data_IF_375356953623
#
_entry.id   IF_375356953623
#
_cell.length_a   1.000
_cell.length_b   1.000
_cell.length_c   1.000
_cell.angle_alpha   90.00
_cell.angle_beta   90.00
_cell.angle_gamma   90.00
#
_symmetry.space_group_name_H-M   'P 1'
#
loop_
_entity.id
_entity.type
_entity.pdbx_description
1 polymer ?
#
# COMPACT_ATOMS: atom_id res chain seq x y z
N UNK A 1 -25.59 -16.93 -16.23
CA UNK A 1 -24.74 -15.09 -16.32
C UNK A 1 -24.21 -15.16 -15.29
N UNK A 2 -22.91 -14.99 -15.98
CA UNK A 2 -21.30 -15.07 -15.19
C UNK A 2 -21.29 -13.80 -14.20
N UNK A 3 -22.00 -14.05 -12.83
CA UNK A 3 -21.46 -13.03 -11.76
C UNK A 3 -20.63 -12.05 -11.65
N UNK A 4 -19.25 -12.66 -11.84
CA UNK A 4 -17.70 -12.37 -11.38
C UNK A 4 -17.87 -11.51 -12.72
N UNK A 5 -18.15 -11.52 -14.03
CA UNK A 5 -18.18 -10.55 -15.37
C UNK A 5 -19.00 -9.63 -15.11
N UNK A 6 -20.13 -10.02 -14.80
CA UNK A 6 -20.96 -8.85 -14.90
C UNK A 6 -20.25 -7.76 -13.34
N UNK A 7 -19.55 -8.36 -12.54
CA UNK A 7 -19.25 -7.42 -11.13
C UNK A 7 -17.62 -6.65 -11.95
N UNK A 8 -17.11 -6.94 -12.51
CA UNK A 8 -15.76 -6.93 -13.17
C UNK A 8 -16.04 -5.46 -13.94
N UNK A 9 -17.21 -6.29 -14.75
CA UNK A 9 -17.65 -5.25 -16.09
C UNK A 9 -18.04 -3.78 -15.25
N UNK A 10 -18.80 -4.11 -14.41
CA UNK A 10 -19.14 -3.03 -13.70
C UNK A 10 -18.18 -1.96 -12.85
N UNK A 11 -17.64 -2.22 -12.21
CA UNK A 11 -16.43 -2.18 -10.85
C UNK A 11 -15.37 -1.81 -11.70
N UNK A 12 -14.67 -2.00 -13.02
CA UNK A 12 -13.57 -1.68 -13.93
C UNK A 12 -12.90 -0.09 -13.50
N UNK A 13 -14.16 0.65 -14.09
CA UNK A 13 -13.80 2.32 -14.03
C UNK A 13 -13.55 2.68 -12.71
N UNK A 14 -14.07 1.72 -11.53
CA UNK A 14 -13.89 2.15 -10.17
C UNK A 14 -12.59 1.95 -9.58
N UNK A 15 -12.34 0.77 -10.16
CA UNK A 15 -11.34 -0.10 -9.52
C UNK A 15 -9.84 0.74 -10.13
N UNK A 16 -10.12 0.89 -11.53
CA UNK A 16 -9.05 1.39 -12.30
C UNK A 16 -8.29 2.48 -11.48
N UNK A 17 -9.43 3.82 -10.91
CA UNK A 17 -9.11 4.83 -10.63
C UNK A 17 -8.55 4.68 -9.19
N UNK A 18 -8.64 3.80 -7.93
CA UNK A 18 -8.54 3.56 -6.93
C UNK A 18 -6.57 2.89 -7.35
N UNK A 19 -6.53 1.76 -8.40
CA UNK A 19 -5.20 1.62 -8.70
C UNK A 19 -4.32 2.60 -8.87
N UNK A 20 -4.27 3.63 -9.95
CA UNK A 20 -3.86 4.51 -10.34
C UNK A 20 -3.61 5.89 -9.41
N UNK A 21 -5.05 6.22 -8.48
CA UNK A 21 -4.76 7.01 -7.64
C UNK A 21 -3.85 6.56 -6.61
N UNK A 22 -3.63 5.38 -6.32
CA UNK A 22 -2.68 4.68 -5.44
C UNK A 22 -0.82 5.32 -6.07
N UNK A 23 -0.63 4.73 -7.31
CA UNK A 23 0.74 4.98 -7.84
C UNK A 23 0.92 6.82 -7.74
N UNK A 24 0.10 7.17 -8.10
CA UNK A 24 -0.24 8.56 -8.50
C UNK A 24 0.50 9.64 -6.87
N UNK A 25 0.01 8.82 -5.81
CA UNK A 25 0.40 9.66 -4.62
C UNK A 25 1.44 9.49 -4.16
N UNK A 26 2.60 8.25 -4.37
CA UNK A 26 3.27 7.78 -4.47
C UNK A 26 4.91 8.40 -5.16
N UNK A 27 3.97 9.05 -6.38
CA UNK A 27 5.04 9.56 -7.49
C UNK A 27 4.93 10.78 -7.27
N UNK A 28 3.96 11.47 -6.81
CA UNK A 28 3.80 13.03 -6.13
C UNK A 28 4.82 12.96 -5.31
N UNK A 29 4.86 11.98 -3.90
CA UNK A 29 6.08 12.01 -2.85
C UNK A 29 7.18 11.81 -2.97
N UNK A 30 7.46 11.32 -4.41
CA UNK A 30 8.96 10.93 -4.79
C UNK A 30 9.64 12.26 -5.48
N UNK A 31 8.02 12.82 -6.00
CA UNK A 31 8.38 14.28 -7.04
C UNK A 31 8.98 15.03 -5.69
N UNK A 32 8.07 15.38 -4.61
CA UNK A 32 8.70 16.25 -3.54
C UNK A 32 10.02 16.16 -3.04
N UNK A 33 10.13 14.94 -2.73
CA UNK A 33 11.69 14.25 -1.68
C UNK A 33 12.39 15.48 -3.36
N UNK A 34 12.41 14.34 -4.19
CA UNK A 34 13.59 15.13 -5.32
C UNK A 34 13.59 16.48 -5.22
N UNK A 35 12.33 17.49 -5.15
CA UNK A 35 12.52 18.90 -4.78
C UNK A 35 13.12 19.13 -3.25
N UNK A 36 13.15 19.03 -2.77
CA UNK A 36 13.83 19.41 -1.50
C UNK A 36 15.21 19.08 -1.65
N UNK A 37 15.52 17.96 -2.22
CA UNK A 37 16.68 17.48 -2.24
C UNK A 37 17.65 18.21 -3.11
N UNK A 38 17.02 19.14 -4.60
CA UNK A 38 17.22 19.63 -4.74
C UNK A 38 17.67 21.19 -4.67
N UNK A 39 16.63 21.43 -4.14
CA UNK A 39 16.94 22.48 -3.47
C UNK A 39 17.97 23.07 -2.20
N UNK A 40 18.18 21.79 -1.60
CA UNK A 40 19.34 21.73 -0.52
C UNK A 40 20.54 21.88 -0.86
N UNK A 41 20.87 20.89 -2.44
CA UNK A 41 21.78 20.48 -2.72
C UNK A 41 22.35 22.13 -3.72
N UNK A 42 21.51 22.68 -3.88
CA UNK A 42 21.82 23.94 -4.60
C UNK A 42 21.90 25.23 -3.96
N UNK A 43 21.36 25.67 -2.35
CA UNK A 43 21.42 26.18 -1.62
C UNK A 43 23.21 25.65 -0.55
N UNK A 44 23.44 24.60 -0.01
CA UNK A 44 24.23 23.92 0.96
C UNK A 44 25.46 23.78 0.17
N UNK A 45 25.29 23.37 -1.26
CA UNK A 45 26.56 23.06 -1.99
C UNK A 45 27.20 21.35 -1.18
N UNK A 46 26.29 21.07 -0.21
CA UNK A 46 27.24 19.67 0.48
C UNK A 46 26.71 18.53 0.03
N UNK A 47 27.48 17.65 0.22
CA UNK A 47 27.44 16.17 -0.62
C UNK A 47 26.60 16.16 -1.91
N UNK A 48 27.14 16.67 -2.37
CA UNK A 48 26.70 16.26 -3.55
C UNK A 48 26.63 15.41 -4.60
N UNK A 49 27.95 14.72 -4.62
CA UNK A 49 27.81 13.07 -5.07
C UNK A 49 27.18 12.49 -4.77
N UNK A 50 26.54 12.59 -3.08
CA UNK A 50 25.64 11.66 -2.75
C UNK A 50 24.25 12.02 -3.00
N UNK A 51 24.08 13.56 -2.93
CA UNK A 51 22.70 13.75 -3.35
C UNK A 51 22.43 13.78 -4.71
N UNK A 52 23.47 13.67 -5.72
CA UNK A 52 23.01 13.06 -7.14
C UNK A 52 22.92 11.89 -7.27
N UNK A 53 23.42 11.03 -6.40
CA UNK A 53 23.11 9.07 -6.55
C UNK A 53 21.65 9.05 -6.00
N UNK A 54 21.38 9.49 -5.13
CA UNK A 54 19.86 9.66 -4.39
C UNK A 54 18.63 10.51 -5.00
N UNK A 55 18.68 11.66 -6.23
CA UNK A 55 18.00 11.84 -6.88
C UNK A 55 18.20 10.84 -7.97
N UNK A 56 19.02 10.14 -8.76
CA UNK A 56 19.07 8.92 -9.68
C UNK A 56 18.42 8.08 -9.25
N UNK A 57 18.48 7.46 -8.27
CA UNK A 57 17.61 6.61 -7.32
C UNK A 57 15.72 6.91 -7.54
N UNK A 58 15.94 8.02 -6.75
CA UNK A 58 14.84 8.92 -6.90
C UNK A 58 13.70 8.64 -8.07
N UNK A 59 14.72 9.12 -9.32
CA UNK A 59 13.90 9.23 -10.49
C UNK A 59 13.58 7.97 -11.04
N UNK A 60 14.28 6.93 -10.68
CA UNK A 60 14.67 5.71 -11.30
C UNK A 60 13.59 5.08 -10.53
N UNK A 61 12.79 5.41 -9.25
CA UNK A 61 12.17 4.81 -8.68
C UNK A 61 10.48 5.54 -8.90
N UNK A 62 10.61 6.42 -9.63
CA UNK A 62 9.44 7.02 -10.08
C UNK A 62 9.15 6.75 -11.25
N UNK A 63 9.84 6.45 -12.31
CA UNK A 63 9.70 5.39 -13.32
C UNK A 63 9.31 4.22 -12.99
N UNK A 64 10.14 3.56 -12.52
CA UNK A 64 9.14 2.36 -11.75
C UNK A 64 7.71 2.42 -11.39
N UNK A 65 7.38 3.05 -10.49
CA UNK A 65 6.04 3.23 -10.10
C UNK A 65 5.30 3.73 -11.18
N UNK A 66 5.37 4.64 -11.95
CA UNK A 66 4.88 5.07 -13.31
C UNK A 66 4.71 3.88 -14.28
N UNK A 67 5.00 2.93 -14.37
CA UNK A 67 5.06 1.75 -15.50
C UNK A 67 4.52 0.54 -14.72
N UNK A 68 4.57 0.47 -13.37
CA UNK A 68 3.25 -0.55 -12.80
C UNK A 68 2.13 0.07 -12.62
N UNK A 69 2.41 1.54 -12.47
CA UNK A 69 0.93 2.37 -13.10
C UNK A 69 0.24 1.56 -14.10
N UNK A 70 0.74 1.08 -15.58
CA UNK A 70 0.16 0.95 -16.69
C UNK A 70 -0.28 -0.88 -16.52
N UNK A 71 0.41 -1.54 -15.91
CA UNK A 71 -0.33 -2.92 -15.90
C UNK A 71 -1.52 -3.08 -14.79
N UNK A 72 -2.50 -1.79 -15.27
CA UNK A 72 -3.52 -2.40 -14.20
C UNK A 72 -4.46 -3.37 -15.14
N UNK A 73 -4.39 -3.30 -16.62
CA UNK A 73 -5.25 -4.00 -17.40
C UNK A 73 -4.90 -5.64 -17.52
N UNK A 74 -3.81 -5.61 -17.04
CA UNK A 74 -3.06 -7.12 -16.79
C UNK A 74 -3.22 -8.02 -15.67
N UNK A 75 -3.13 -7.25 -14.59
CA UNK A 75 -3.57 -7.49 -13.51
C UNK A 75 -4.93 -7.78 -13.11
N UNK A 76 -5.98 -7.39 -13.81
CA UNK A 76 -6.89 -7.41 -13.49
C UNK A 76 -7.57 -8.09 -14.12
N UNK A 77 -7.29 -8.50 -15.44
CA UNK A 77 -7.56 -9.93 -16.23
C UNK A 77 -7.27 -11.04 -15.15
N UNK A 78 -5.87 -10.65 -14.70
CA UNK A 78 -5.67 -12.57 -13.51
C UNK A 78 -6.40 -12.30 -12.66
N UNK A 79 -6.98 -11.23 -12.11
CA UNK A 79 -7.81 -11.54 -11.00
C UNK A 79 -9.13 -11.57 -11.56
N UNK A 80 -9.54 -11.26 -12.71
CA UNK A 80 -10.80 -12.25 -13.44
C UNK A 80 -11.06 -13.43 -13.61
N UNK A 81 -9.85 -13.84 -14.09
CA UNK A 81 -9.53 -15.37 -14.52
C UNK A 81 -9.56 -16.18 -13.11
N UNK A 82 -8.72 -15.78 -11.93
CA UNK A 82 -8.41 -16.14 -10.63
C UNK A 82 -9.83 -16.48 -10.54
N UNK A 83 -10.83 -15.62 -10.36
CA UNK A 83 -11.90 -15.34 -9.99
C UNK A 83 -13.50 -16.47 -11.00
N UNK A 84 -12.84 -16.89 -11.96
CA UNK A 84 -13.49 -17.83 -12.95
C UNK A 84 -13.57 -19.56 -12.95
N UNK A 85 -14.70 -20.08 -12.78
CA UNK A 85 -16.09 -19.42 -13.31
C UNK A 85 -16.74 -19.36 -12.29
N UNK A 86 -16.37 -19.81 -10.95
CA UNK A 86 -17.27 -19.40 -9.49
C UNK A 86 -16.37 -18.45 -8.90
N UNK A 87 -16.88 -17.47 -8.35
CA UNK A 87 -16.51 -16.45 -7.53
C UNK A 87 -15.54 -17.26 -6.46
N UNK A 88 -14.59 -16.61 -5.85
CA UNK A 88 -13.22 -17.51 -4.84
C UNK A 88 -14.22 -16.99 -3.49
N UNK A 89 -14.98 -17.31 -2.60
CA UNK A 89 -14.93 -16.97 -1.55
C UNK A 89 -14.23 -17.22 -0.33
N UNK A 90 -13.77 -15.91 0.19
CA UNK A 90 -12.98 -16.21 1.42
C UNK A 90 -12.90 -15.26 2.41
N UNK A 91 -13.08 -16.33 3.78
CA UNK A 91 -13.24 -15.56 4.79
C UNK A 91 -12.21 -14.52 5.72
N UNK A 92 -13.16 -13.84 6.13
CA UNK A 92 -11.96 -12.37 6.19
C UNK A 92 -12.21 -12.62 7.66
N UNK A 93 -10.85 -12.26 8.39
CA UNK A 93 -10.67 -11.45 9.81
C UNK A 93 -10.24 -10.06 9.95
N UNK A 94 -11.28 -9.18 10.31
CA UNK A 94 -10.72 -7.82 10.30
C UNK A 94 -9.98 -7.84 12.20
N UNK A 95 -8.80 -7.41 11.65
CA UNK A 95 -7.97 -6.17 12.69
C UNK A 95 -7.95 -4.71 12.88
N UNK A 96 -7.64 -4.37 13.54
CA UNK A 96 -7.73 -2.84 13.78
C UNK A 96 -7.53 -1.98 12.48
N UNK A 97 -6.56 -2.30 11.73
CA UNK A 97 -5.96 -1.93 10.18
C UNK A 97 -6.27 -2.42 9.37
N UNK A 98 -6.38 -3.85 8.99
CA UNK A 98 -6.55 -4.92 7.86
C UNK A 98 -7.57 -5.88 8.16
N UNK A 99 -7.60 -6.57 6.79
CA UNK A 99 -8.66 -7.39 6.68
C UNK A 99 -7.68 -8.43 6.19
N UNK A 100 -7.51 -9.26 7.18
CA UNK A 100 -7.06 -10.74 6.50
C UNK A 100 -7.27 -11.72 6.38
N UNK A 101 -7.21 -12.56 5.29
CA UNK A 101 -7.74 -13.88 5.05
C UNK A 101 -7.57 -14.72 5.96
N UNK A 102 -8.40 -15.46 6.37
CA UNK A 102 -8.59 -16.67 7.12
C UNK A 102 -7.94 -18.08 6.22
N UNK A 103 -6.72 -18.64 6.42
CA UNK A 103 -6.53 -19.61 5.49
C UNK A 103 -5.24 -19.01 4.36
N UNK A 104 -5.14 -17.81 4.30
CA UNK A 104 -3.82 -17.41 3.93
C UNK A 104 -3.19 -16.17 4.26
N UNK A 105 -2.39 -16.29 5.56
CA UNK A 105 -1.44 -15.42 6.42
C UNK A 105 -0.90 -14.31 5.07
N UNK A 106 -0.93 -14.35 3.80
CA UNK A 106 0.01 -13.34 2.92
C UNK A 106 -0.73 -12.69 2.64
N UNK A 107 -2.41 -12.63 2.52
CA UNK A 107 -3.40 -11.72 2.40
C UNK A 107 -3.79 -10.73 3.18
N UNK A 108 -3.20 -9.90 3.61
CA UNK A 108 -3.63 -8.60 4.47
C UNK A 108 -4.05 -7.16 3.67
N UNK A 109 -5.38 -7.05 3.55
CA UNK A 109 -5.57 -5.80 3.27
C UNK A 109 -5.63 -4.42 4.14
N UNK A 110 -5.23 -3.31 3.60
CA UNK A 110 -4.86 -2.03 4.27
C UNK A 110 -6.64 -1.54 4.49
N UNK A 111 -7.10 -1.58 5.73
CA UNK A 111 -8.95 -0.85 5.64
C UNK A 111 -9.16 0.76 5.08
N UNK A 112 -7.67 1.33 4.84
CA UNK A 112 -7.43 2.49 4.19
C UNK A 112 -7.42 2.51 2.81
N UNK A 113 -7.96 2.76 2.07
CA UNK A 113 -8.38 3.06 0.75
C UNK A 113 -9.12 2.05 0.20
N UNK A 114 -9.60 1.05 1.09
CA UNK A 114 -10.74 -0.20 0.62
C UNK A 114 -12.03 0.69 0.06
N UNK A 115 -12.58 -0.66 -0.52
CA UNK A 115 -14.01 -0.36 -0.81
C UNK A 115 -14.38 -1.47 -1.37
N UNK A 116 -15.52 -1.89 -0.68
CA UNK A 116 -16.82 -2.94 -0.36
C UNK A 116 -17.70 -2.23 -1.91
N UNK A 117 -18.01 -3.00 -2.96
CA UNK A 117 -18.59 -3.34 -4.06
C UNK A 117 -19.83 -4.39 -4.40
N UNK A 118 -21.20 -4.06 -3.89
CA UNK A 118 -21.57 -5.30 -3.67
C UNK A 118 -21.74 -6.27 -4.99
N UNK A 119 -21.89 -7.20 -4.85
CA UNK A 119 -22.16 -8.34 -6.12
C UNK A 119 -23.43 -8.32 -6.24
N UNK A 120 -23.59 -8.91 -7.98
CA UNK A 120 -25.09 -8.78 -8.34
C UNK A 120 -24.85 -10.06 -7.51
N UNK A 121 -24.64 -11.35 -7.39
CA UNK A 121 -25.29 -11.92 -6.21
C UNK A 121 -24.73 -11.50 -4.80
N UNK A 122 -26.19 -11.16 -4.26
CA UNK A 122 -26.74 -10.12 -3.06
C UNK A 122 -26.16 -10.82 -1.77
N UNK A 123 -25.64 -12.18 -1.78
CA UNK A 123 -24.79 -12.70 -0.48
C UNK A 123 -23.58 -12.48 -0.77
N UNK A 124 -22.98 -11.67 -1.98
CA UNK A 124 -21.26 -11.97 -1.46
C UNK A 124 -20.85 -9.95 -1.60
N UNK A 125 -19.60 -9.74 -1.32
CA UNK A 125 -19.54 -8.63 -1.51
C UNK A 125 -17.66 -8.80 -1.96
N UNK A 126 -17.49 -7.56 -3.18
CA UNK A 126 -16.30 -7.58 -3.60
C UNK A 126 -15.38 -6.59 -3.18
N UNK A 127 -14.47 -6.99 -2.11
CA UNK A 127 -13.85 -5.97 -1.50
C UNK A 127 -12.88 -5.64 -2.31
N UNK A 128 -12.32 -5.00 -2.61
CA UNK A 128 -11.15 -4.12 -3.49
C UNK A 128 -10.24 -2.93 -2.47
N UNK A 129 -8.90 -3.27 -2.13
CA UNK A 129 -7.95 -2.65 -1.29
C UNK A 129 -6.63 -2.96 -1.99
N UNK A 130 -5.58 -2.53 -0.99
CA UNK A 130 -4.55 -2.24 -1.36
C UNK A 130 -3.67 -3.53 -0.08
N UNK A 131 -2.82 -4.07 -0.31
CA UNK A 131 -1.24 -4.83 0.49
C UNK A 131 -1.33 -3.98 1.83
N UNK A 132 -1.56 -4.81 2.98
CA UNK A 132 -0.76 -3.40 3.90
C UNK A 132 0.78 -3.59 3.87
N UNK A 133 1.37 -4.53 3.11
CA UNK A 133 2.58 -4.60 2.85
C UNK A 133 3.38 -3.25 2.09
N UNK A 134 4.27 -2.55 2.58
CA UNK A 134 4.52 -1.43 1.92
C UNK A 134 5.46 -1.52 0.75
N UNK A 135 5.91 -2.54 0.51
CA UNK A 135 6.72 -2.97 -0.66
C UNK A 135 5.79 -4.52 -1.86
N UNK A 136 4.79 -4.32 -1.97
CA UNK A 136 4.53 -5.63 -2.25
C UNK A 136 4.20 -5.02 -3.70
N UNK A 137 5.20 -6.13 -4.13
CA UNK A 137 5.22 -6.24 -6.01
C UNK A 137 4.01 -6.38 -6.69
N UNK A 138 2.78 -6.52 -6.22
CA UNK A 138 1.39 -6.45 -6.22
C UNK A 138 0.37 -5.87 -5.29
N UNK A 139 0.15 -4.47 -5.48
CA UNK A 139 -0.54 -4.11 -3.89
C UNK A 139 -1.94 -4.55 -4.25
N UNK A 140 -2.48 -4.27 -5.41
CA UNK A 140 -3.97 -4.48 -5.80
C UNK A 140 -4.12 -6.14 -4.92
N UNK A 141 -5.41 -5.80 -4.27
CA UNK A 141 -6.22 -6.87 -3.80
C UNK A 141 -7.83 -6.91 -4.20
N UNK A 142 -8.12 -8.02 -4.77
CA UNK A 142 -9.88 -8.10 -5.06
C UNK A 142 -10.14 -9.82 -4.99
N UNK A 143 -11.07 -9.89 -3.90
CA UNK A 143 -11.32 -10.65 -2.78
C UNK A 143 -13.04 -10.95 -2.95
N UNK A 144 -13.87 -11.55 -2.40
CA UNK A 144 -15.00 -12.02 -2.71
C UNK A 144 -15.11 -12.65 -1.36
N UNK A 145 -16.32 -12.37 -0.43
CA UNK A 145 -16.32 -12.90 0.65
C UNK A 145 -17.57 -12.62 1.09
N UNK A 146 -18.37 -12.91 2.08
CA UNK A 146 -19.62 -12.61 3.23
C UNK A 146 -19.43 -11.51 4.23
N UNK A 147 -20.24 -10.67 3.69
CA UNK A 147 -20.12 -9.49 5.12
C UNK A 147 -20.61 -10.16 6.29
N UNK A 148 -21.58 -10.77 6.00
CA UNK A 148 -22.03 -11.33 7.43
C UNK A 148 -21.52 -12.39 8.30
N UNK A 149 -20.24 -13.00 7.80
CA UNK A 149 -19.20 -14.00 7.96
C UNK A 149 -17.76 -13.65 8.65
N UNK A 150 -17.98 -12.33 8.83
CA UNK A 150 -17.43 -10.96 9.00
C UNK A 150 -16.60 -11.48 10.63
N UNK A 151 -15.36 -11.68 11.04
CA UNK A 151 -15.01 -12.25 12.19
C UNK A 151 -14.06 -11.39 12.41
N UNK A 152 -13.73 -10.84 13.57
CA UNK A 152 -12.73 -10.12 14.37
C UNK A 152 -11.48 -10.90 15.19
N UNK A 153 -10.31 -10.12 14.56
CA UNK A 153 -9.14 -10.68 15.34
C UNK A 153 -9.24 -10.66 17.07
N UNK A 154 -8.95 -11.70 18.01
CA UNK A 154 -9.43 -11.53 19.61
C UNK A 154 -9.14 -10.60 20.13
N UNK A 155 -7.52 -10.08 19.85
CA UNK A 155 -6.75 -8.79 20.65
C UNK A 155 -7.57 -7.42 19.70
N UNK A 156 -8.14 -7.62 18.78
CA UNK A 156 -8.83 -6.57 18.36
C UNK A 156 -10.02 -6.10 18.87
N UNK A 157 -11.14 -7.17 19.40
CA UNK A 157 -11.90 -7.35 20.06
C UNK A 157 -11.61 -6.68 21.56
N UNK A 158 -10.68 -7.15 22.30
CA UNK A 158 -10.11 -6.87 23.82
C UNK A 158 -9.78 -5.26 23.21
N UNK A 159 -9.43 -4.85 22.59
CA UNK A 159 -8.48 -3.25 22.30
C UNK A 159 -9.88 -1.82 22.27
N UNK A 160 -10.86 -2.49 21.30
CA UNK A 160 -11.80 -1.64 20.92
C UNK A 160 -12.57 -1.44 22.23
N UNK A 161 -12.52 -2.01 23.27
CA UNK A 161 -12.82 -2.32 24.34
C UNK A 161 -11.85 -1.57 25.84
N UNK A 162 -11.01 -0.34 24.98
CA UNK A 162 -10.78 0.32 25.54
C UNK A 162 -9.05 0.68 26.07
N UNK A 163 -7.82 -0.32 25.70
CA UNK A 163 -6.94 -0.12 25.83
C UNK A 163 -5.74 0.38 24.80
N UNK A 164 -4.58 1.45 25.10
CA UNK A 164 -3.86 2.42 24.98
C UNK A 164 -3.40 2.10 23.16
N UNK A 165 -3.50 3.36 22.29
CA UNK A 165 -3.15 3.43 21.15
C UNK A 165 -1.79 3.96 20.89
N UNK A 166 -0.64 3.24 20.50
CA UNK A 166 0.46 3.62 19.80
C UNK A 166 0.15 4.57 18.51
N UNK A 167 1.00 5.48 18.89
CA UNK A 167 0.35 7.08 17.49
C UNK A 167 0.72 6.66 15.96
N UNK A 168 -0.11 6.41 15.14
CA UNK A 168 -0.52 6.06 13.92
C UNK A 168 0.71 5.71 12.47
N UNK A 169 1.90 6.61 13.29
CA UNK A 169 3.01 7.03 12.73
C UNK A 169 3.59 5.95 12.58
N UNK A 170 4.35 5.84 14.26
CA UNK A 170 5.21 4.73 14.52
C UNK A 170 4.64 3.07 14.10
N UNK A 171 3.47 3.07 14.24
CA UNK A 171 2.98 1.61 13.89
C UNK A 171 3.60 0.98 12.81
N UNK A 172 3.56 1.63 11.78
CA UNK A 172 4.20 1.33 10.33
C UNK A 172 5.44 0.51 11.00
N UNK A 173 6.25 0.48 11.90
CA UNK A 173 7.90 0.28 11.84
C UNK A 173 7.68 -1.12 12.84
N UNK A 174 5.87 -1.50 13.51
CA UNK A 174 6.09 -2.18 14.63
C UNK A 174 6.37 -3.35 14.33
N UNK A 175 7.23 -4.72 15.10
CA UNK A 175 7.58 -5.61 15.54
C UNK A 175 6.49 -6.70 14.50
N UNK A 176 5.19 -6.67 14.56
CA UNK A 176 4.27 -7.47 13.72
C UNK A 176 4.41 -7.27 12.27
N UNK A 177 4.20 -5.67 11.75
CA UNK A 177 3.94 -5.78 10.35
C UNK A 177 5.64 -5.75 9.79
N UNK A 178 6.61 -5.60 10.72
CA UNK A 178 7.95 -6.22 9.91
C UNK A 178 8.10 -7.88 9.75
N UNK A 179 7.68 -8.15 10.86
CA UNK A 179 7.43 -9.77 11.27
C UNK A 179 6.74 -10.14 9.61
N UNK A 180 5.53 -9.65 9.17
CA UNK A 180 5.19 -10.29 8.13
C UNK A 180 5.68 -9.25 6.25
N UNK A 181 6.29 -8.66 6.75
CA UNK A 181 7.36 -8.80 5.22
C UNK A 181 9.10 -9.10 5.48
N UNK A 182 8.78 -10.30 6.52
CA UNK A 182 9.73 -11.15 6.91
C UNK A 182 10.31 -12.05 5.60
N UNK A 183 9.23 -12.21 5.08
CA UNK A 183 9.12 -13.32 3.83
C UNK A 183 10.04 -13.73 3.25
N UNK A 184 10.62 -11.53 2.93
CA UNK A 184 11.58 -11.61 1.50
C UNK A 184 12.84 -10.58 2.33
N UNK A 185 13.30 -11.07 3.32
CA UNK A 185 14.63 -10.00 4.25
C UNK A 185 15.06 -8.97 3.65
N UNK A 186 15.30 -9.59 1.93
CA UNK A 186 16.23 -8.52 1.33
C UNK A 186 15.64 -7.71 0.65
N UNK A 187 14.21 -7.58 0.82
CA UNK A 187 13.41 -6.40 0.35
C UNK A 187 12.74 -5.48 1.40
N UNK A 188 13.30 -6.11 2.87
CA UNK A 188 12.36 -5.93 3.82
C UNK A 188 13.68 -4.76 4.16
N UNK A 189 14.97 -5.27 4.18
CA UNK A 189 16.31 -4.61 4.57
C UNK A 189 16.15 -3.59 3.67
N UNK A 190 16.54 -3.67 2.15
CA UNK A 190 16.91 -2.94 1.27
C UNK A 190 15.75 -1.64 0.82
N UNK A 191 14.26 -2.04 1.24
CA UNK A 191 13.53 -0.80 1.05
C UNK A 191 13.17 -0.35 2.61
N UNK A 192 13.33 -0.76 3.55
CA UNK A 192 12.70 0.23 4.58
C UNK A 192 13.94 0.86 4.95
N UNK A 193 15.10 0.51 5.08
CA UNK A 193 16.38 1.33 5.19
C UNK A 193 16.37 2.49 4.18
N UNK A 194 16.54 2.14 3.07
CA UNK A 194 16.17 3.11 2.09
C UNK A 194 15.55 4.48 2.37
N UNK A 195 14.01 3.96 2.74
CA UNK A 195 13.30 5.19 2.94
C UNK A 195 13.39 5.72 4.12
N UNK A 196 14.01 5.17 5.33
CA UNK A 196 14.31 5.67 6.72
C UNK A 196 15.95 6.47 6.10
N UNK A 197 16.51 6.37 5.58
CA UNK A 197 17.64 7.19 4.64
C UNK A 197 17.32 8.29 4.19
N UNK A 198 15.90 8.42 3.29
CA UNK A 198 15.69 9.34 2.75
C UNK A 198 14.90 10.41 3.59
N UNK A 199 14.20 9.45 4.39
CA UNK A 199 13.11 10.42 5.34
C UNK A 199 14.21 11.30 6.38
N UNK A 200 15.21 10.72 6.40
CA UNK A 200 16.29 11.32 7.92
C UNK A 200 16.78 12.43 7.17
N UNK A 201 17.23 11.88 6.29
CA UNK A 201 17.72 12.99 5.16
C UNK A 201 16.94 14.42 4.67
N UNK A 202 15.46 14.16 4.36
CA UNK A 202 14.82 14.79 4.05
C UNK A 202 14.67 15.49 5.41
N UNK A 203 14.24 14.96 6.51
CA UNK A 203 14.14 16.06 7.65
C UNK A 203 15.71 16.83 7.86
N UNK A 204 16.75 16.49 7.95
CA UNK A 204 18.12 17.29 8.36
C UNK A 204 17.99 18.28 7.12
N UNK A 205 17.63 18.21 5.88
CA UNK A 205 17.69 19.40 5.07
C UNK A 205 16.90 20.28 4.99
N UNK A 206 15.24 19.51 5.68
CA UNK A 206 14.06 20.83 6.20
C UNK A 206 14.64 21.47 7.57
N UNK A 207 15.53 20.79 8.34
CA UNK A 207 16.22 21.83 9.37
C UNK A 207 17.05 22.47 8.87
N UNK A 208 17.86 21.90 7.87
CA UNK A 208 19.12 23.01 7.55
C UNK A 208 18.47 24.50 6.91
N UNK A 209 16.94 24.41 6.72
CA UNK A 209 16.58 25.56 6.19
C UNK A 209 15.79 26.32 7.00
N UNK A 210 15.19 25.83 8.24
CA UNK A 210 15.08 26.50 9.34
C UNK A 210 15.68 27.31 9.88
N UNK A 211 17.37 26.89 10.05
CA UNK A 211 18.20 27.45 10.81
C UNK A 211 18.51 28.59 10.00
N UNK A 212 18.52 28.30 8.50
CA UNK A 212 18.89 29.87 7.50
C UNK A 212 18.12 30.60 7.65
N UNK A 213 16.15 30.31 8.44
CA UNK A 213 15.30 31.39 8.39
C UNK A 213 15.12 31.99 9.91
N UNK A 214 15.53 31.41 10.64
CA UNK A 214 15.53 31.81 12.54
C UNK A 214 16.90 31.81 12.64
#
# INVERSE_FOLDING_TARGET
MNIVENDFAYYERSIKRMYQKYYWKRILVSLIVLVIIMAYSSVFRERLLFNLLLMVLIVGLSIYLYLEKQKFPEIYQRYLNENRPEAKIVKIQEDEYSYSVIGDKNIRINKKGVRNFPSNNKKYTMMVGFSKSFFSLEPLQIIYYDMLELTYEEKFRLKRNGYHSMPRFLRRFTLSNLKTSVGNIWHFIAGNIFVLIILFRVLRYLWSFIQLLF
#
